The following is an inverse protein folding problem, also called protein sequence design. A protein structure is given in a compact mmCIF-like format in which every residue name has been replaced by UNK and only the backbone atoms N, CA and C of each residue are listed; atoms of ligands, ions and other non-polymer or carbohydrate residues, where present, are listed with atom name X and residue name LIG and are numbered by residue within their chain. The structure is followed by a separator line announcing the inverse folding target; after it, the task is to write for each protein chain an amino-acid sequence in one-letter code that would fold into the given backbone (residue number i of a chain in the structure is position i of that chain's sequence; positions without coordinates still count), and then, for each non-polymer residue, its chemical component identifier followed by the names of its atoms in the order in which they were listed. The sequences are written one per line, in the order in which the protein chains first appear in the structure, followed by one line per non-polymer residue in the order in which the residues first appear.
data_IF_499761532036
#
_entry.id   IF_499761532036
#
_cell.length_a   1.000
_cell.length_b   1.000
_cell.length_c   1.000
_cell.angle_alpha   90.00
_cell.angle_beta   90.00
_cell.angle_gamma   90.00
#
_symmetry.space_group_name_H-M   'P 1'
#
loop_
_entity.id
_entity.type
_entity.pdbx_description
1 polymer ?
#
# COMPACT_ATOMS: atom_id res chain seq x y z
N UNK A 1 8.82 -9.55 -38.78
CA UNK A 1 7.62 -10.00 -38.10
C UNK A 1 8.04 -9.86 -36.57
N UNK A 2 9.13 -10.41 -36.17
CA UNK A 2 10.02 -11.09 -34.54
C UNK A 2 9.89 -9.13 -33.62
N UNK A 3 10.67 -8.26 -34.57
CA UNK A 3 10.74 -7.19 -34.20
C UNK A 3 8.90 -6.32 -33.72
N UNK A 4 8.14 -6.44 -34.14
CA UNK A 4 7.12 -6.34 -34.20
C UNK A 4 6.02 -6.96 -33.04
N UNK A 5 6.68 -7.85 -32.63
CA UNK A 5 6.48 -8.77 -31.87
C UNK A 5 6.72 -8.71 -30.69
N UNK A 6 8.15 -8.17 -30.76
CA UNK A 6 9.38 -7.81 -29.58
C UNK A 6 8.96 -6.34 -28.89
N UNK A 7 8.60 -5.52 -30.01
CA UNK A 7 8.22 -4.10 -29.42
C UNK A 7 7.00 -3.81 -28.54
N UNK A 8 5.81 -4.66 -29.48
CA UNK A 8 4.71 -4.80 -28.24
C UNK A 8 4.82 -6.15 -26.88
N UNK A 9 5.55 -6.58 -26.99
CA UNK A 9 5.62 -7.26 -25.62
C UNK A 9 6.88 -6.69 -24.77
N UNK A 10 7.44 -5.89 -25.23
CA UNK A 10 8.63 -5.01 -24.27
C UNK A 10 7.09 -3.87 -23.69
N UNK A 11 6.26 -3.16 -24.49
CA UNK A 11 5.23 -2.23 -23.97
C UNK A 11 4.25 -2.75 -23.00
N UNK A 12 3.96 -4.54 -23.74
CA UNK A 12 3.14 -5.19 -22.10
C UNK A 12 3.76 -4.98 -20.65
N UNK A 13 5.00 -5.32 -21.34
CA UNK A 13 6.51 -5.35 -20.34
C UNK A 13 5.95 -4.16 -19.00
N UNK A 14 5.99 -3.33 -19.92
CA UNK A 14 6.29 -1.89 -19.25
C UNK A 14 5.00 -1.68 -18.28
N UNK A 15 3.88 -1.81 -19.47
CA UNK A 15 2.19 -1.45 -18.17
C UNK A 15 2.41 -2.33 -17.38
N UNK A 16 2.78 -3.96 -17.45
CA UNK A 16 2.15 -4.64 -16.41
C UNK A 16 3.25 -4.04 -15.23
N UNK A 17 4.75 -3.67 -15.72
CA UNK A 17 5.10 -3.50 -14.64
C UNK A 17 4.64 -2.19 -13.56
N UNK A 18 4.28 -1.00 -14.61
CA UNK A 18 3.25 0.36 -14.11
C UNK A 18 2.57 0.07 -12.97
N UNK A 19 1.58 -1.27 -13.45
CA UNK A 19 0.67 -1.53 -12.93
C UNK A 19 0.83 -2.72 -11.52
N UNK A 20 2.00 -3.39 -11.60
CA UNK A 20 2.34 -4.04 -10.44
C UNK A 20 2.73 -3.12 -9.43
N UNK A 21 3.41 -1.90 -9.61
CA UNK A 21 4.11 -0.64 -8.41
C UNK A 21 3.15 -0.16 -8.07
N UNK A 22 2.09 0.34 -8.95
CA UNK A 22 0.72 1.30 -8.03
C UNK A 22 0.42 0.14 -7.48
N UNK A 23 -0.08 -1.25 -7.92
CA UNK A 23 -0.79 -1.82 -6.63
C UNK A 23 -0.35 -2.47 -5.43
N UNK A 24 1.19 -2.66 -5.89
CA UNK A 24 2.41 -3.22 -4.70
C UNK A 24 2.09 -2.01 -3.40
N UNK A 25 1.85 -1.04 -3.73
CA UNK A 25 1.65 0.48 -3.25
C UNK A 25 0.14 0.31 -2.35
N UNK A 26 -0.14 0.70 -3.28
CA UNK A 26 -1.90 0.39 -2.89
C UNK A 26 -2.74 -0.47 -2.20
N UNK A 27 -2.49 -1.61 -2.51
CA UNK A 27 -2.64 -2.49 -1.53
C UNK A 27 -2.27 -2.83 0.27
N UNK A 28 -1.67 -2.69 0.37
CA UNK A 28 -0.97 -2.24 1.90
C UNK A 28 -1.78 -1.05 2.69
N UNK A 29 -1.49 0.09 1.81
CA UNK A 29 -2.07 1.46 2.38
C UNK A 29 -3.34 0.80 2.68
N UNK A 30 -4.50 0.87 1.20
CA UNK A 30 -5.87 0.52 1.48
C UNK A 30 -6.01 -0.63 2.74
N UNK A 31 -5.18 -1.98 2.82
CA UNK A 31 -5.75 -2.92 3.82
C UNK A 31 -5.40 -2.05 5.38
N UNK A 32 -4.63 -1.29 5.40
CA UNK A 32 -4.23 -0.59 6.91
C UNK A 32 -5.08 0.41 6.58
N UNK A 33 -6.30 1.01 5.71
CA UNK A 33 -7.28 2.62 6.19
C UNK A 33 -8.74 1.18 6.07
N UNK A 34 -8.55 0.05 5.28
CA UNK A 34 -9.82 -0.99 5.69
C UNK A 34 -9.95 -1.16 6.85
N UNK A 35 -8.75 -1.96 7.47
CA UNK A 35 -8.97 -2.30 9.19
C UNK A 35 -9.01 -1.07 10.22
N UNK A 36 -8.76 0.77 9.98
CA UNK A 36 -9.12 1.46 10.80
C UNK A 36 -10.43 2.11 10.34
N UNK A 37 -10.78 1.88 9.01
CA UNK A 37 -12.33 2.59 8.91
C UNK A 37 -13.44 1.29 8.99
N UNK A 38 -13.53 0.15 9.74
CA UNK A 38 -14.02 -0.48 10.20
C UNK A 38 -14.39 0.16 11.61
N UNK A 39 -15.58 0.50 11.56
CA UNK A 39 -16.37 0.74 12.79
C UNK A 39 -16.43 0.13 14.04
N UNK A 40 -15.25 -0.19 14.46
CA UNK A 40 -14.79 -0.87 15.64
C UNK A 40 -15.41 -0.29 16.87
N UNK A 41 -16.70 -0.63 18.04
CA UNK A 41 -17.21 -0.02 19.09
C UNK A 41 -16.18 0.02 20.05
N UNK A 42 -15.87 0.72 20.72
CA UNK A 42 -15.16 1.01 21.90
C UNK A 42 -15.68 0.31 23.28
N UNK A 43 -17.05 0.99 23.34
CA UNK A 43 -17.54 0.54 24.33
C UNK A 43 -18.05 -0.99 24.50
N UNK A 44 -17.82 -1.93 23.84
CA UNK A 44 -18.26 -3.30 23.68
C UNK A 44 -17.43 -4.26 24.52
N UNK A 45 -16.07 -3.81 24.01
CA UNK A 45 -14.90 -4.73 24.61
C UNK A 45 -13.40 -4.44 25.02
N UNK A 46 -12.96 -5.05 26.17
CA UNK A 46 -11.75 -3.93 26.67
C UNK A 46 -10.48 -4.43 25.58
N UNK A 47 -10.50 -5.31 24.85
CA UNK A 47 -10.13 -6.03 23.55
C UNK A 47 -10.39 -5.32 22.49
N UNK A 48 -11.92 -4.26 22.07
CA UNK A 48 -11.58 -3.65 20.70
C UNK A 48 -10.49 -2.40 21.16
N UNK A 49 -9.81 -2.64 20.58
CA UNK A 49 -8.72 -1.12 19.67
C UNK A 49 -8.67 -0.57 20.78
N UNK A 50 -7.74 -0.49 21.76
CA UNK A 50 -7.51 0.38 22.95
C UNK A 50 -6.89 1.96 22.02
N UNK A 51 -6.68 1.66 20.85
CA UNK A 51 -5.95 2.77 19.96
C UNK A 51 -6.39 4.04 19.97
N UNK A 52 -8.19 3.28 19.65
CA UNK A 52 -9.47 4.40 19.39
C UNK A 52 -9.56 5.55 20.29
N UNK A 53 -9.35 5.33 21.46
CA UNK A 53 -9.49 6.21 22.43
C UNK A 53 -8.36 7.11 22.78
N UNK A 54 -7.31 6.71 22.27
CA UNK A 54 -6.15 7.53 21.87
C UNK A 54 -5.96 8.88 21.16
N UNK A 55 -5.71 9.64 21.55
CA UNK A 55 -5.83 10.78 20.57
C UNK A 55 -5.14 11.23 19.92
N UNK A 56 -4.42 10.43 19.34
CA UNK A 56 -3.10 10.33 18.58
C UNK A 56 -3.43 9.09 17.79
N UNK A 57 -4.30 7.85 18.04
CA UNK A 57 -4.24 7.01 17.21
C UNK A 57 -4.54 6.84 15.77
N UNK A 58 -5.14 8.18 14.89
CA UNK A 58 -5.59 7.92 14.04
C UNK A 58 -4.02 8.78 13.09
N UNK A 59 -3.54 9.91 13.93
CA UNK A 59 -2.09 10.13 13.68
C UNK A 59 -1.07 9.39 13.42
N UNK A 60 -0.90 8.33 14.48
CA UNK A 60 -0.25 7.55 14.19
C UNK A 60 -0.33 6.26 13.24
N UNK A 61 -1.80 5.76 13.21
CA UNK A 61 -2.23 5.14 11.68
C UNK A 61 -1.49 6.05 10.63
N UNK A 62 -2.22 7.13 10.32
CA UNK A 62 -1.42 8.06 9.34
C UNK A 62 0.13 7.37 9.44
N UNK A 63 0.78 7.36 10.49
CA UNK A 63 2.64 7.47 9.92
C UNK A 63 2.71 6.11 9.86
N UNK A 64 1.85 5.07 10.19
CA UNK A 64 2.40 3.89 9.64
C UNK A 64 1.90 3.49 8.17
N UNK A 65 0.96 4.40 7.87
CA UNK A 65 0.58 4.14 6.68
C UNK A 65 1.60 5.09 5.70
N UNK A 66 1.98 6.06 6.16
CA UNK A 66 3.47 6.58 5.54
C UNK A 66 4.99 6.04 5.57
N UNK A 67 4.98 5.32 6.51
CA UNK A 67 6.08 4.26 7.14
C UNK A 67 5.56 3.36 5.54
N UNK A 68 4.70 2.64 5.30
CA UNK A 68 4.71 1.64 5.03
C UNK A 68 5.07 2.07 3.23
N UNK A 69 4.14 3.50 2.64
CA UNK A 69 4.87 3.70 1.60
C UNK A 69 6.28 4.15 1.27
N UNK A 70 6.61 4.83 2.45
CA UNK A 70 8.03 5.04 2.29
C UNK A 70 8.98 4.18 1.98
N UNK A 71 8.60 3.09 2.84
CA UNK A 71 9.54 1.43 2.58
C UNK A 71 9.31 0.53 1.61
N UNK A 72 7.89 0.59 0.73
CA UNK A 72 8.15 0.25 -0.44
C UNK A 72 8.44 1.33 -1.31
N UNK A 73 8.35 2.40 -1.32
CA UNK A 73 8.82 3.36 -2.35
C UNK A 73 10.63 3.29 -1.93
N UNK A 74 10.84 3.04 -1.48
CA UNK A 74 12.51 2.86 -1.22
C UNK A 74 12.84 1.58 -1.71
N UNK A 75 12.36 -0.01 -1.01
CA UNK A 75 12.38 -1.23 -1.66
C UNK A 75 12.39 -1.20 -3.31
N UNK A 76 11.10 -0.19 -3.93
CA UNK A 76 11.19 -0.58 -5.09
C UNK A 76 12.38 0.19 -6.03
N UNK A 77 12.65 1.64 -5.56
CA UNK A 77 13.76 2.17 -5.82
C UNK A 77 15.36 1.35 -5.81
N UNK A 78 15.65 0.62 -4.44
CA UNK A 78 16.63 -0.04 -4.54
C UNK A 78 16.70 -1.11 -5.26
N UNK A 79 16.01 -1.60 -5.62
CA UNK A 79 15.52 -2.70 -6.80
C UNK A 79 15.64 -2.20 -8.44
N UNK A 80 16.33 -1.32 -8.70
CA UNK A 80 16.06 -0.43 -10.11
C UNK A 80 15.09 -0.90 -11.18
N UNK A 81 13.72 -1.14 -10.23
CA UNK A 81 12.37 -1.24 -10.86
C UNK A 81 11.84 -0.36 -11.64
N UNK A 82 11.82 1.36 -10.42
CA UNK A 82 12.13 2.67 -11.15
C UNK A 82 13.18 3.46 -11.55
#
# INVERSE_FOLDING_TARGET
LDIYLSSISNRMNEVMKVLTIIATIFIPITFVAGIYGMNFNPEISRWNMPELNWRFGYLFACGVMLLIALTMLAYFRRKKWL
#
